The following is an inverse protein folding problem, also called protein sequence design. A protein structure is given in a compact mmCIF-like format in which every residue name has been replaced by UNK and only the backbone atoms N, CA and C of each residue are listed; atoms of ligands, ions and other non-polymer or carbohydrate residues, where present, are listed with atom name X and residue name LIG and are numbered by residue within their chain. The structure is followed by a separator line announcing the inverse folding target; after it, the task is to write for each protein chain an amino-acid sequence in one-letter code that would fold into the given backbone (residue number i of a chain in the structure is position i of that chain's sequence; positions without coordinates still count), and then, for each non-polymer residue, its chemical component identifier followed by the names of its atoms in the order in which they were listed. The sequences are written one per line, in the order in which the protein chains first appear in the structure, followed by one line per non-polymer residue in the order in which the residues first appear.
data_IF_619777272667
#
_entry.id   IF_619777272667
#
_cell.length_a   1.000
_cell.length_b   1.000
_cell.length_c   1.000
_cell.angle_alpha   90.00
_cell.angle_beta   90.00
_cell.angle_gamma   90.00
#
_symmetry.space_group_name_H-M   'P 1'
#
loop_
_entity.id
_entity.type
_entity.pdbx_description
1 polymer ?
#
# COMPACT_ATOMS: atom_id res chain seq x y z
N UNK A 1 -47.85 19.25 -54.93
CA UNK A 1 -47.12 19.82 -54.35
C UNK A 1 -46.04 18.63 -53.63
N UNK A 2 -44.71 19.27 -53.70
CA UNK A 2 -43.72 18.74 -53.44
C UNK A 2 -43.13 18.52 -51.99
N UNK A 3 -43.50 17.71 -51.02
CA UNK A 3 -42.82 18.14 -49.79
C UNK A 3 -41.12 18.29 -50.16
N UNK A 4 -40.62 19.00 -49.74
CA UNK A 4 -39.30 18.95 -49.36
C UNK A 4 -38.86 18.48 -47.71
N UNK A 5 -38.46 17.21 -47.27
CA UNK A 5 -37.68 16.57 -46.13
C UNK A 5 -35.97 17.31 -46.03
N UNK A 6 -36.48 18.42 -44.76
CA UNK A 6 -34.74 18.42 -44.45
C UNK A 6 -34.41 17.51 -43.52
N UNK A 7 -33.73 17.04 -43.51
CA UNK A 7 -32.90 16.15 -42.46
C UNK A 7 -31.65 16.35 -41.67
N UNK A 8 -32.07 16.96 -40.89
CA UNK A 8 -31.38 17.23 -39.98
C UNK A 8 -30.04 16.45 -38.80
N UNK A 9 -28.88 16.44 -39.42
CA UNK A 9 -28.18 15.52 -39.25
C UNK A 9 -27.21 16.28 -37.73
N UNK A 10 -27.73 15.80 -36.61
CA UNK A 10 -26.86 15.88 -35.31
C UNK A 10 -25.86 15.37 -35.11
N UNK A 11 -24.96 15.77 -35.53
CA UNK A 11 -23.36 15.98 -35.31
C UNK A 11 -23.20 15.52 -33.58
N UNK A 12 -23.34 14.61 -33.02
CA UNK A 12 -22.57 14.17 -31.94
C UNK A 12 -20.92 14.31 -31.82
N UNK A 13 -20.37 15.35 -30.95
CA UNK A 13 -19.11 15.20 -30.89
C UNK A 13 -19.37 14.33 -29.44
N UNK A 14 -18.76 13.75 -29.46
CA UNK A 14 -18.41 12.79 -28.21
C UNK A 14 -17.29 13.31 -28.09
N UNK A 15 -16.71 14.17 -27.21
CA UNK A 15 -15.19 14.91 -26.25
C UNK A 15 -14.89 13.57 -25.59
N UNK A 16 -14.23 12.62 -26.12
CA UNK A 16 -13.64 11.49 -25.07
C UNK A 16 -12.62 12.56 -24.59
N UNK A 17 -12.91 12.84 -22.90
CA UNK A 17 -11.82 13.55 -22.36
C UNK A 17 -11.22 12.09 -21.93
N UNK A 18 -9.99 12.02 -22.79
CA UNK A 18 -9.27 10.58 -22.37
C UNK A 18 -8.69 11.33 -20.95
N UNK A 19 -9.31 10.64 -19.88
CA UNK A 19 -8.36 10.34 -18.85
C UNK A 19 -7.15 9.93 -19.00
N UNK A 20 -5.92 10.71 -19.04
CA UNK A 20 -4.18 10.05 -19.05
C UNK A 20 -4.86 8.65 -18.00
N UNK A 21 -4.52 7.45 -18.06
CA UNK A 21 -4.77 6.16 -17.15
C UNK A 21 -3.46 6.05 -17.67
N UNK A 22 -2.33 5.78 -16.20
CA UNK A 22 -1.50 4.83 -16.52
C UNK A 22 -1.32 3.52 -15.72
N UNK A 23 -0.54 2.19 -16.04
CA UNK A 23 -0.77 1.20 -15.31
C UNK A 23 -0.10 1.15 -14.26
N UNK A 24 -0.47 0.50 -13.30
CA UNK A 24 0.09 -0.13 -11.91
C UNK A 24 0.17 -0.79 -11.41
N UNK A 25 1.31 -1.61 -11.02
CA UNK A 25 1.63 -3.22 -10.84
C UNK A 25 1.37 -3.03 -8.90
N UNK A 26 0.50 -3.92 -8.98
CA UNK A 26 0.43 -4.62 -7.69
C UNK A 26 1.79 -5.34 -6.99
N UNK A 27 2.47 -5.77 -5.96
CA UNK A 27 3.28 -6.41 -6.30
C UNK A 27 3.61 -6.84 -4.28
N UNK A 28 3.93 -7.99 -4.50
CA UNK A 28 4.18 -8.19 -2.83
C UNK A 28 5.29 -8.82 -2.73
N UNK A 29 6.15 -8.94 -1.53
CA UNK A 29 7.19 -8.84 -1.35
C UNK A 29 7.49 -9.66 0.10
N UNK A 30 8.70 -10.04 0.51
CA UNK A 30 8.82 -10.81 2.01
C UNK A 30 9.95 -9.98 2.01
N UNK A 31 10.15 -9.68 3.87
CA UNK A 31 11.26 -9.52 3.89
C UNK A 31 11.95 -10.64 4.35
N UNK A 32 12.88 -11.34 3.74
CA UNK A 32 13.76 -12.40 3.44
C UNK A 32 15.37 -12.06 4.09
N UNK A 33 16.07 -12.64 5.17
CA UNK A 33 17.45 -12.69 4.71
C UNK A 33 17.98 -14.01 4.47
N UNK A 34 16.71 -14.88 4.51
CA UNK A 34 17.25 -15.97 4.67
C UNK A 34 18.22 -16.61 3.22
N UNK A 35 18.52 -17.57 3.44
CA UNK A 35 19.32 -18.40 2.71
C UNK A 35 18.31 -19.79 2.16
N UNK A 36 18.10 -19.55 0.35
CA UNK A 36 17.16 -20.05 -0.41
C UNK A 36 17.18 -21.87 0.86
N UNK A 37 16.03 -22.15 2.05
CA UNK A 37 15.56 -23.13 2.35
C UNK A 37 13.98 -23.35 1.47
N UNK A 38 13.64 -24.80 1.46
CA UNK A 38 12.53 -25.19 1.33
C UNK A 38 11.39 -24.67 2.27
N UNK A 39 11.38 -24.28 2.99
CA UNK A 39 10.62 -23.42 3.96
C UNK A 39 11.00 -22.27 4.52
N UNK A 40 10.15 -21.24 5.16
CA UNK A 40 10.89 -20.10 6.16
C UNK A 40 10.87 -20.49 7.74
N UNK A 41 12.33 -20.86 8.11
CA UNK A 41 11.96 -20.86 9.63
C UNK A 41 12.41 -19.79 10.11
N UNK A 42 11.14 -19.78 10.79
CA UNK A 42 10.77 -18.89 12.18
C UNK A 42 10.91 -19.57 13.44
N UNK A 43 11.56 -18.72 14.36
CA UNK A 43 11.88 -18.89 15.50
C UNK A 43 12.43 -20.37 16.08
N UNK A 44 13.25 -20.50 15.02
CA UNK A 44 14.26 -21.78 15.59
C UNK A 44 13.26 -23.33 15.22
N UNK A 45 12.08 -23.26 15.77
CA UNK A 45 11.26 -24.26 15.76
C UNK A 45 9.96 -24.49 14.65
N UNK A 46 9.76 -23.43 13.92
CA UNK A 46 8.94 -23.42 13.37
C UNK A 46 8.65 -23.05 11.88
N UNK A 47 8.57 -23.81 10.95
CA UNK A 47 8.50 -23.63 9.30
C UNK A 47 7.14 -23.18 8.99
N UNK A 48 7.17 -22.13 8.36
CA UNK A 48 6.32 -21.73 7.58
C UNK A 48 6.58 -22.06 6.02
N UNK A 49 5.01 -22.37 5.70
CA UNK A 49 5.00 -23.29 4.43
C UNK A 49 4.17 -22.33 3.50
N UNK A 50 3.21 -21.90 3.93
CA UNK A 50 2.35 -21.11 3.71
C UNK A 50 1.70 -19.61 3.70
N UNK A 51 1.62 -18.73 3.16
CA UNK A 51 1.14 -17.47 3.71
C UNK A 51 -0.25 -16.87 2.67
N UNK A 52 -1.27 -16.83 3.06
CA UNK A 52 -2.50 -16.52 2.68
C UNK A 52 -3.32 -15.18 3.25
N UNK A 53 -3.35 -14.33 2.82
CA UNK A 53 -3.98 -12.84 3.18
C UNK A 53 -4.90 -12.42 2.47
N UNK A 54 -6.03 -11.90 2.58
CA UNK A 54 -6.71 -11.25 2.08
C UNK A 54 -6.67 -9.53 2.17
N UNK A 55 -6.31 -8.52 1.33
CA UNK A 55 -6.24 -7.57 0.90
C UNK A 55 -7.46 -7.11 0.89
N UNK A 56 -7.87 -6.21 1.50
CA UNK A 56 -9.61 -6.01 1.18
C UNK A 56 -9.96 -4.67 0.78
N UNK A 57 -8.90 -3.76 0.43
CA UNK A 57 -8.57 -2.35 -0.32
C UNK A 57 -7.32 -1.68 -0.17
N UNK A 58 -7.38 -1.40 -1.26
CA UNK A 58 -5.87 -0.48 -1.53
C UNK A 58 -6.12 0.86 -2.24
N UNK A 59 -5.67 1.80 -1.79
CA UNK A 59 -6.13 2.80 -1.73
C UNK A 59 -5.26 3.77 -2.15
N UNK A 60 -5.29 4.83 -3.39
CA UNK A 60 -4.50 6.21 -3.64
C UNK A 60 -5.29 7.06 -3.59
N UNK A 61 -5.03 8.20 -2.69
CA UNK A 61 -5.48 9.50 -2.68
C UNK A 61 -4.57 10.83 -3.08
N UNK A 62 -4.72 11.62 -3.90
CA UNK A 62 -4.81 13.09 -4.37
C UNK A 62 -4.86 13.49 -3.14
N UNK A 63 -3.94 14.25 -2.55
CA UNK A 63 -4.52 15.72 -1.43
C UNK A 63 -5.40 16.54 -2.15
N UNK A 64 -6.25 16.52 -1.77
CA UNK A 64 -6.89 18.29 -2.01
C UNK A 64 -6.19 19.16 -1.51
N UNK A 65 -5.96 19.91 -2.03
CA UNK A 65 -5.40 21.23 -1.54
C UNK A 65 -6.43 22.15 -0.57
N UNK A 66 -6.75 21.61 0.03
CA UNK A 66 -8.06 22.51 0.98
C UNK A 66 -7.27 21.87 2.56
N UNK A 67 -7.11 22.57 3.38
CA UNK A 67 -7.05 22.62 4.59
C UNK A 67 -7.81 21.67 5.63
N UNK A 68 -7.83 20.93 5.75
CA UNK A 68 -8.62 20.01 6.71
C UNK A 68 -7.90 20.53 8.01
N UNK A 69 -9.11 21.17 8.76
CA UNK A 69 -8.81 21.71 9.97
C UNK A 69 -9.84 21.08 10.54
N UNK A 70 -8.77 19.86 11.03
CA UNK A 70 -9.59 18.95 12.14
C UNK A 70 -9.51 20.07 12.99
N UNK A 71 -11.39 20.32 13.10
CA UNK A 71 -12.15 20.85 13.77
C UNK A 71 -12.43 19.75 15.02
N UNK A 72 -11.74 19.44 16.03
CA UNK A 72 -11.73 19.26 17.81
C UNK A 72 -14.03 20.48 17.54
N UNK A 73 -14.78 19.65 17.64
CA UNK A 73 -15.81 19.83 18.39
C UNK A 73 -15.56 21.08 19.42
N UNK A 74 -15.13 21.95 20.06
CA UNK A 74 -15.71 22.50 21.17
C UNK A 74 -16.90 23.14 21.06
N UNK A 75 -17.75 22.21 21.73
CA UNK A 75 -18.93 22.80 22.12
C UNK A 75 -19.02 24.47 22.56
N UNK A 76 -19.21 25.23 22.07
CA UNK A 76 -19.26 26.71 22.05
C UNK A 76 -20.62 27.39 21.81
N UNK A 77 -21.70 27.32 22.38
CA UNK A 77 -22.74 28.15 22.15
C UNK A 77 -22.51 29.75 22.10
N UNK A 78 -22.92 30.10 21.05
CA UNK A 78 -22.91 31.33 20.41
C UNK A 78 -23.86 31.80 19.40
N UNK A 79 -24.96 33.02 20.16
CA UNK A 79 -25.77 33.30 19.82
C UNK A 79 -25.33 34.43 18.53
N UNK A 80 -26.47 34.35 17.43
CA UNK A 80 -26.79 35.68 16.82
C UNK A 80 -25.86 36.79 16.13
N UNK A 81 -26.46 36.19 15.05
CA UNK A 81 -25.72 37.83 14.27
C UNK A 81 -26.05 37.65 12.61
N UNK A 82 -27.08 37.93 12.19
CA UNK A 82 -27.36 38.64 11.03
C UNK A 82 -26.25 39.44 9.96
N UNK A 83 -25.63 39.08 9.47
CA UNK A 83 -25.86 40.37 7.42
C UNK A 83 -24.60 39.71 6.65
N UNK A 84 -25.20 40.10 5.76
CA UNK A 84 -24.10 40.56 4.58
C UNK A 84 -23.70 39.27 3.61
N UNK A 85 -24.31 38.95 2.30
CA UNK A 85 -24.41 37.86 1.42
C UNK A 85 -22.93 38.75 0.82
N UNK A 86 -21.77 37.73 0.44
CA UNK A 86 -20.71 38.07 -0.59
C UNK A 86 -20.23 37.02 -1.22
N UNK A 87 -20.76 36.82 -2.69
CA UNK A 87 -19.73 36.70 -3.78
C UNK A 87 -19.48 35.36 -3.34
N UNK A 88 -20.27 34.09 -4.28
CA UNK A 88 -19.29 33.05 -4.27
C UNK A 88 -18.33 33.15 -5.71
N UNK A 89 -17.22 33.26 -4.88
CA UNK A 89 -16.12 32.87 -5.41
C UNK A 89 -15.66 31.17 -5.46
N UNK A 90 -16.47 30.95 -6.35
CA UNK A 90 -16.02 29.36 -6.75
C UNK A 90 -14.77 28.87 -7.15
N UNK A 91 -13.73 28.97 -5.35
CA UNK A 91 -13.06 28.19 -5.46
C UNK A 91 -13.47 26.70 -6.12
N UNK A 92 -12.85 25.90 -7.37
CA UNK A 92 -12.67 25.10 -7.75
C UNK A 92 -12.22 23.90 -6.81
N UNK A 93 -13.23 23.16 -6.13
CA UNK A 93 -13.28 21.46 -5.59
C UNK A 93 -12.24 20.88 -6.65
N UNK A 94 -10.90 20.58 -5.95
CA UNK A 94 -10.07 19.83 -6.52
C UNK A 94 -10.66 18.39 -6.20
N UNK A 95 -11.50 18.33 -7.15
CA UNK A 95 -11.90 16.66 -6.84
C UNK A 95 -11.08 15.55 -6.33
N UNK A 96 -11.27 15.12 -5.05
CA UNK A 96 -10.19 14.24 -4.88
C UNK A 96 -10.64 13.26 -5.10
N UNK A 97 -9.33 12.62 -5.61
CA UNK A 97 -9.31 11.45 -7.08
C UNK A 97 -8.83 10.15 -5.91
N UNK A 98 -10.10 9.46 -5.66
CA UNK A 98 -10.10 8.20 -4.79
C UNK A 98 -10.37 6.84 -5.81
N UNK A 99 -8.86 6.06 -5.63
CA UNK A 99 -9.06 5.10 -6.61
C UNK A 99 -8.62 4.17 -5.47
N UNK A 100 -9.56 2.82 -5.30
CA UNK A 100 -10.23 1.90 -4.52
C UNK A 100 -9.93 -0.02 -5.36
N UNK A 101 -9.12 -0.40 -5.07
CA UNK A 101 -8.92 -1.68 -5.64
C UNK A 101 -8.81 -3.02 -4.45
N UNK A 102 -9.31 -3.94 -4.89
CA UNK A 102 -9.78 -4.89 -3.96
C UNK A 102 -11.48 -5.78 -4.14
N UNK A 103 -11.51 -6.47 -3.51
CA UNK A 103 -10.87 -7.34 -2.59
C UNK A 103 -9.98 -8.19 -3.47
N UNK A 104 -8.70 -8.60 -2.96
CA UNK A 104 -7.37 -9.38 -3.96
C UNK A 104 -7.04 -10.35 -2.39
N UNK A 105 -7.03 -11.74 -3.09
CA UNK A 105 -5.76 -12.90 -2.36
C UNK A 105 -4.49 -12.68 -2.85
N UNK A 106 -3.83 -12.79 -1.52
CA UNK A 106 -1.96 -13.48 -1.77
C UNK A 106 -1.92 -14.36 -1.30
N UNK A 107 -1.21 -15.53 -2.24
CA UNK A 107 -1.21 -16.61 -1.57
C UNK A 107 0.63 -17.22 -2.10
N UNK A 108 1.21 -17.33 -0.66
CA UNK A 108 2.87 -16.92 -0.97
C UNK A 108 3.33 -18.68 -0.31
N UNK A 109 3.20 -19.79 -1.48
CA UNK A 109 3.69 -20.77 -1.13
C UNK A 109 5.68 -20.79 -0.50
N UNK A 110 5.89 -22.00 0.20
CA UNK A 110 7.21 -21.74 0.54
C UNK A 110 8.18 -21.13 -0.58
N UNK A 111 8.45 -21.36 -1.57
CA UNK A 111 9.16 -21.11 -2.60
C UNK A 111 9.20 -19.68 -2.51
N UNK A 112 7.63 -18.64 -3.06
CA UNK A 112 7.71 -17.46 -2.58
C UNK A 112 8.17 -16.39 -1.41
N UNK A 113 7.94 -17.68 -0.40
CA UNK A 113 8.45 -16.85 1.24
C UNK A 113 9.92 -17.17 1.20
N UNK A 114 10.50 -17.91 0.85
CA UNK A 114 11.98 -17.74 1.05
C UNK A 114 12.51 -17.19 -0.27
N UNK A 115 12.08 -17.22 -1.50
CA UNK A 115 12.40 -16.27 -2.55
C UNK A 115 13.17 -14.80 -2.01
N UNK A 116 12.60 -14.29 -1.56
CA UNK A 116 12.32 -12.67 -1.13
C UNK A 116 12.15 -11.75 -2.20
N UNK A 117 11.79 -11.97 -3.52
CA UNK A 117 11.87 -12.08 -4.65
C UNK A 117 10.35 -11.02 -4.60
N UNK A 118 9.95 -9.87 -5.16
CA UNK A 118 8.87 -9.49 -5.50
C UNK A 118 7.97 -10.07 -6.39
N UNK A 119 6.67 -10.43 -6.16
CA UNK A 119 5.73 -11.27 -6.90
C UNK A 119 5.32 -9.76 -6.88
N UNK A 120 4.33 -10.05 -8.36
CA UNK A 120 3.55 -9.11 -9.07
C UNK A 120 2.27 -10.20 -8.62
N UNK A 121 1.04 -9.60 -8.01
CA UNK A 121 -0.28 -10.02 -7.72
C UNK A 121 -1.05 -9.46 -9.40
N UNK A 122 -1.29 -8.02 -9.32
CA UNK A 122 -2.33 -7.87 -10.38
C UNK A 122 -1.72 -6.77 -10.87
N UNK A 123 -2.37 -6.23 -12.24
CA UNK A 123 -2.03 -4.12 -12.80
C UNK A 123 -3.57 -3.75 -12.38
N UNK A 124 -3.67 -3.13 -12.32
CA UNK A 124 -4.67 -2.09 -12.70
C UNK A 124 -4.06 -0.54 -13.20
N UNK A 125 -5.17 -0.19 -13.76
CA UNK A 125 -5.17 1.08 -14.47
C UNK A 125 -6.12 2.24 -13.84
N UNK A 126 -4.79 3.29 -13.05
CA UNK A 126 -5.36 4.68 -12.69
C UNK A 126 -4.84 5.87 -13.43
N UNK A 127 -5.62 6.97 -12.85
CA UNK A 127 -5.14 7.89 -13.63
C UNK A 127 -3.92 8.00 -13.57
N UNK A 128 -3.55 9.10 -14.45
CA UNK A 128 -1.93 9.75 -14.52
C UNK A 128 -1.79 10.57 -13.40
N UNK A 129 -1.10 11.15 -11.96
CA UNK A 129 -0.87 11.81 -11.59
C UNK A 129 -0.20 11.68 -10.22
N UNK A 130 -0.04 12.19 -9.51
CA UNK A 130 0.62 12.65 -7.67
C UNK A 130 -0.22 12.64 -6.71
N UNK A 131 -0.22 11.12 -5.86
CA UNK A 131 -0.93 11.17 -5.00
C UNK A 131 -0.33 11.44 -3.68
N UNK A 132 -0.46 11.27 -2.76
CA UNK A 132 -0.37 12.10 -1.86
C UNK A 132 -0.47 10.73 -0.33
N UNK A 133 -1.05 9.70 -0.20
CA UNK A 133 -1.50 9.01 0.31
C UNK A 133 -1.96 7.75 -0.55
N UNK A 134 -1.00 6.26 0.54
CA UNK A 134 -1.66 4.96 0.53
C UNK A 134 -2.14 4.44 1.43
N UNK A 135 -3.05 3.80 1.27
CA UNK A 135 -4.12 3.14 2.51
C UNK A 135 -4.25 1.62 2.23
N UNK A 136 -4.03 0.80 2.83
CA UNK A 136 -3.78 -0.83 2.81
C UNK A 136 -4.68 -0.95 3.96
N UNK A 137 -5.60 -1.92 3.72
CA UNK A 137 -6.30 -2.26 4.57
C UNK A 137 -6.66 -4.03 4.45
N UNK A 138 -6.40 -4.81 5.53
CA UNK A 138 -6.85 -6.49 5.63
C UNK A 138 -7.68 -6.55 6.46
N UNK A 139 -8.61 -7.29 5.93
CA UNK A 139 -9.68 -7.79 7.01
C UNK A 139 -10.16 -9.23 6.50
N UNK A 140 -11.40 -9.96 7.22
CA UNK A 140 -12.07 -11.22 6.61
C UNK A 140 -12.52 -11.21 5.74
N UNK A 141 -12.44 -12.37 4.86
CA UNK A 141 -13.11 -12.13 3.84
C UNK A 141 -13.95 -13.96 3.83
N UNK A 142 -14.52 -14.06 3.02
CA UNK A 142 -15.84 -15.39 2.84
C UNK A 142 -14.42 -16.36 2.21
N UNK A 143 -13.42 -15.87 0.98
CA UNK A 143 -12.92 -16.78 0.19
C UNK A 143 -11.71 -17.41 1.18
N UNK A 144 -11.34 -17.04 2.31
CA UNK A 144 -10.46 -17.48 3.17
C UNK A 144 -11.40 -17.89 4.37
N UNK A 145 -12.69 -17.88 4.70
CA UNK A 145 -13.49 -18.50 5.42
C UNK A 145 -13.75 -18.04 6.77
N UNK A 146 -13.85 -16.51 6.73
CA UNK A 146 -13.77 -15.58 7.63
C UNK A 146 -12.74 -15.20 8.28
N UNK A 147 -11.46 -15.39 7.88
CA UNK A 147 -10.19 -15.63 8.33
C UNK A 147 -9.84 -14.07 7.11
N UNK A 148 -8.48 -13.47 7.51
CA UNK A 148 -7.61 -12.19 6.77
C UNK A 148 -6.54 -13.06 6.49
N UNK A 149 -6.00 -13.55 7.41
CA UNK A 149 -4.81 -14.44 7.39
C UNK A 149 -4.90 -15.60 8.08
N UNK A 150 -4.30 -17.05 7.17
CA UNK A 150 -3.91 -17.88 7.45
C UNK A 150 -2.87 -18.43 6.94
N UNK A 151 -2.01 -18.82 7.86
CA UNK A 151 -0.40 -19.15 7.75
C UNK A 151 -0.54 -20.57 7.91
N UNK A 152 -0.01 -21.88 7.37
CA UNK A 152 0.36 -23.08 7.82
C UNK A 152 1.88 -23.71 7.22
N UNK A 153 1.75 -24.22 8.35
CA UNK A 153 3.74 -25.06 8.14
C UNK A 153 3.75 -25.89 9.30
N UNK A 154 4.52 -26.27 10.14
CA UNK A 154 5.49 -27.09 10.98
C UNK A 154 5.89 -26.21 12.56
N UNK A 155 5.38 -26.61 13.78
CA UNK A 155 5.92 -26.72 14.77
C UNK A 155 6.58 -28.12 15.68
N UNK A 156 8.05 -27.91 15.41
CA UNK A 156 8.70 -28.78 15.74
C UNK A 156 8.56 -30.25 14.90
N UNK A 157 8.40 -30.19 13.58
CA UNK A 157 7.58 -31.23 12.76
C UNK A 157 6.15 -31.37 13.19
N UNK A 158 5.85 -31.12 13.75
CA UNK A 158 4.37 -31.23 13.55
C UNK A 158 3.42 -30.44 12.62
N UNK A 159 2.09 -30.30 11.80
CA UNK A 159 1.26 -29.40 10.83
C UNK A 159 0.78 -28.85 12.35
N UNK A 160 0.72 -27.40 11.62
CA UNK A 160 -0.57 -26.37 12.21
C UNK A 160 -0.97 -25.77 10.95
N UNK A 161 -1.99 -24.95 11.77
CA UNK A 161 -2.46 -24.03 10.49
C UNK A 161 -3.39 -22.77 11.54
N UNK A 162 -2.71 -21.98 11.30
CA UNK A 162 -2.67 -20.45 12.23
C UNK A 162 -3.80 -19.95 11.14
N UNK A 163 -5.39 -19.30 11.67
CA UNK A 163 -6.04 -18.65 11.30
C UNK A 163 -6.68 -17.58 12.08
N UNK A 164 -6.79 -16.15 11.29
CA UNK A 164 -7.01 -14.91 12.20
C UNK A 164 -7.87 -14.14 11.53
N UNK A 165 -8.82 -13.59 11.89
CA UNK A 165 -9.42 -12.94 11.50
C UNK A 165 -9.28 -11.34 11.68
N UNK A 166 -7.83 -10.78 12.18
CA UNK A 166 -7.36 -9.58 12.32
C UNK A 166 -8.19 -8.14 11.15
N UNK A 167 -7.72 -7.25 11.42
CA UNK A 167 -8.04 -6.15 10.81
C UNK A 167 -6.67 -5.15 10.94
N UNK A 168 -6.32 -5.23 10.21
CA UNK A 168 -4.97 -4.55 10.07
C UNK A 168 -5.22 -2.98 8.34
N UNK A 169 -5.05 -1.58 9.14
CA UNK A 169 -4.65 -1.00 8.47
C UNK A 169 -3.40 -0.06 8.60
N UNK A 170 -3.06 0.06 6.86
CA UNK A 170 -1.54 0.93 6.65
C UNK A 170 -1.64 2.18 6.00
N UNK A 171 -1.40 2.83 6.45
CA UNK A 171 -1.09 4.65 6.12
C UNK A 171 0.22 4.73 5.81
N UNK A 172 0.67 4.97 4.49
CA UNK A 172 1.57 5.54 4.16
C UNK A 172 1.53 7.15 3.45
N UNK A 173 1.95 8.00 4.18
CA UNK A 173 2.00 9.50 3.48
C UNK A 173 3.55 9.55 2.41
N UNK A 174 2.75 10.16 1.45
CA UNK A 174 4.29 10.42 0.84
C UNK A 174 3.79 11.32 -0.82
N UNK A 175 4.86 11.39 -1.57
CA UNK A 175 4.35 11.30 -2.68
C UNK A 175 4.76 10.27 -4.05
N UNK A 176 3.70 9.66 -4.54
CA UNK A 176 3.16 8.21 -5.12
C UNK A 176 2.77 8.95 -6.57
N UNK A 177 3.60 8.98 -7.64
CA UNK A 177 3.77 8.77 -8.68
C UNK A 177 3.34 7.92 -9.79
N UNK A 178 2.07 8.32 -10.36
CA UNK A 178 1.30 7.32 -11.30
C UNK A 178 1.78 8.47 -12.57
N UNK A 179 2.75 8.04 -13.50
CA UNK A 179 2.88 8.26 -14.77
C UNK A 179 3.88 7.85 -15.70
N UNK A 180 4.00 7.63 -17.15
CA UNK A 180 5.21 7.23 -17.49
C UNK A 180 5.59 5.97 -17.46
N UNK A 181 6.41 5.13 -16.73
CA UNK A 181 6.99 3.73 -16.77
C UNK A 181 5.45 3.31 -15.55
N UNK A 182 5.76 2.21 -16.33
CA UNK A 182 4.87 1.60 -14.94
C UNK A 182 4.86 1.43 -13.27
N UNK A 183 4.53 2.22 -12.98
CA UNK A 183 4.41 2.48 -11.10
C UNK A 183 4.09 1.02 -10.82
N UNK A 184 4.97 0.34 -9.69
CA UNK A 184 4.97 -0.45 -8.49
C UNK A 184 4.80 0.04 -7.40
N UNK A 185 3.39 -0.45 -6.95
CA UNK A 185 3.01 -0.51 -4.99
C UNK A 185 3.61 -1.88 -4.47
N UNK A 186 4.52 -1.81 -3.30
CA UNK A 186 4.84 -3.57 -2.71
C UNK A 186 4.15 -3.23 -1.85
N UNK A 187 3.57 -4.08 -1.14
CA UNK A 187 2.70 -4.90 -0.07
C UNK A 187 4.56 -5.70 0.79
N UNK A 188 5.13 -4.84 1.44
CA UNK A 188 5.88 -6.13 2.47
C UNK A 188 5.37 -6.80 3.71
N UNK A 189 5.98 -8.23 3.76
CA UNK A 189 5.42 -9.09 5.05
C UNK A 189 6.70 -9.45 5.46
N UNK A 190 6.34 -9.18 6.55
CA UNK A 190 8.05 -10.07 7.65
C UNK A 190 7.33 -10.99 8.32
N UNK A 191 7.03 -12.51 7.73
CA UNK A 191 6.49 -13.50 8.27
C UNK A 191 7.36 -14.25 9.84
N UNK A 192 8.35 -13.72 9.06
CA UNK A 192 9.96 -14.28 10.34
C UNK A 192 9.53 -13.36 12.51
N UNK A 193 8.69 -12.50 11.62
CA UNK A 193 8.78 -11.46 13.36
C UNK A 193 7.46 -12.18 13.92
N UNK A 194 6.29 -12.87 13.23
CA UNK A 194 4.77 -13.36 13.87
C UNK A 194 4.93 -13.86 14.85
N UNK A 195 6.35 -15.22 14.97
CA UNK A 195 5.78 -16.40 15.61
C UNK A 195 7.38 -15.95 16.86
N UNK A 196 7.83 -14.43 17.18
CA UNK A 196 8.29 -14.25 17.80
C UNK A 196 10.19 -14.35 17.68
N UNK A 197 10.64 -14.76 18.34
CA UNK A 197 12.13 -14.98 18.41
C UNK A 197 12.64 -16.39 18.43
N UNK A 198 14.18 -16.90 18.13
CA UNK A 198 14.21 -18.12 18.52
C UNK A 198 14.36 -18.18 20.48
N UNK A 199 14.45 -17.13 20.65
CA UNK A 199 14.76 -16.89 22.13
C UNK A 199 12.91 -17.17 22.77
N UNK A 200 12.65 -16.79 22.51
CA UNK A 200 11.37 -16.55 22.98
C UNK A 200 9.94 -17.29 21.86
N UNK A 201 9.78 -17.81 21.55
CA UNK A 201 8.56 -18.32 20.39
C UNK A 201 7.29 -18.44 21.18
N UNK A 202 6.84 -17.95 19.93
CA UNK A 202 5.20 -17.89 19.93
C UNK A 202 4.31 -18.92 19.11
N UNK A 203 4.78 -19.96 19.94
CA UNK A 203 3.78 -21.55 19.41
C UNK A 203 2.04 -21.21 19.02
N UNK A 204 1.87 -21.10 17.57
CA UNK A 204 0.92 -20.43 16.85
C UNK A 204 -0.51 -21.51 17.34
N UNK A 205 0.13 -22.77 18.12
CA UNK A 205 -1.01 -23.82 18.29
C UNK A 205 -1.84 -23.58 20.15
N UNK A 206 -0.65 -22.65 20.27
CA UNK A 206 -1.50 -22.17 21.95
C UNK A 206 -1.99 -21.10 22.10
N UNK A 207 -3.37 -20.62 22.10
CA UNK A 207 -4.87 -19.93 22.47
C UNK A 207 -3.98 -18.51 22.95
N UNK A 208 -3.40 -18.61 23.70
CA UNK A 208 -2.74 -17.83 24.86
C UNK A 208 -1.44 -16.76 23.81
N UNK A 209 -0.91 -17.33 23.07
CA UNK A 209 0.16 -16.30 21.43
C UNK A 209 -0.37 -15.53 20.60
N UNK A 210 -2.08 -16.42 20.04
CA UNK A 210 -2.91 -15.81 19.43
C UNK A 210 -2.46 -13.98 19.45
N UNK A 211 -2.85 -13.35 20.26
CA UNK A 211 -2.80 -12.10 20.27
C UNK A 211 -1.87 -11.13 20.33
N UNK A 212 -0.40 -11.92 20.64
CA UNK A 212 0.87 -11.39 20.47
C UNK A 212 1.49 -11.58 19.05
N UNK A 213 0.80 -12.81 18.35
CA UNK A 213 0.90 -13.47 17.07
C UNK A 213 0.43 -12.30 16.05
N UNK A 214 -1.19 -11.60 16.35
CA UNK A 214 -1.58 -11.17 15.56
C UNK A 214 -0.75 -9.58 15.66
N UNK A 215 -0.49 -9.00 16.57
CA UNK A 215 0.04 -8.03 16.99
C UNK A 215 1.42 -7.67 16.17
N UNK A 216 2.01 -8.71 16.01
CA UNK A 216 3.39 -8.58 15.19
C UNK A 216 3.22 -8.78 14.01
N UNK A 217 2.00 -9.33 13.66
CA UNK A 217 1.76 -9.57 11.88
C UNK A 217 1.13 -8.13 11.28
N UNK A 218 0.20 -7.10 12.31
CA UNK A 218 0.13 -5.79 12.47
C UNK A 218 1.02 -5.03 11.63
N UNK A 219 2.36 -5.10 13.05
CA UNK A 219 3.34 -3.97 12.95
C UNK A 219 4.04 -4.88 11.65
N UNK A 220 4.25 -6.31 10.89
CA UNK A 220 5.37 -6.23 10.31
C UNK A 220 4.34 -6.30 8.86
N UNK A 221 3.47 -5.55 8.58
CA UNK A 221 3.03 -5.11 7.25
C UNK A 221 3.47 -3.77 7.04
N UNK A 222 3.96 -3.34 6.07
CA UNK A 222 4.38 -2.16 4.97
C UNK A 222 3.78 -2.42 3.65
N UNK A 223 3.67 -0.84 3.19
CA UNK A 223 3.45 -0.82 2.01
C UNK A 223 3.95 0.38 1.12
N UNK A 224 4.52 0.24 0.08
CA UNK A 224 5.78 1.55 -0.91
C UNK A 224 5.73 1.41 -2.41
N UNK A 225 5.97 2.77 -2.55
CA UNK A 225 6.26 2.70 -4.17
C UNK A 225 7.54 2.01 -4.27
N UNK A 226 7.72 0.89 -5.43
CA UNK A 226 8.68 0.38 -5.63
C UNK A 226 9.14 -0.33 -7.38
N UNK A 227 9.28 1.03 -7.86
CA UNK A 227 9.34 0.88 -9.27
C UNK A 227 9.87 -0.19 -10.14
N UNK A 228 11.12 0.10 -9.28
CA UNK A 228 12.15 -0.75 -9.44
C UNK A 228 12.07 -2.59 -9.13
N UNK A 229 11.18 -2.49 -8.43
CA UNK A 229 10.94 -4.07 -7.75
C UNK A 229 11.78 -4.71 -7.16
N UNK A 230 12.86 -3.62 -6.04
CA UNK A 230 13.97 -4.26 -5.51
C UNK A 230 13.10 -4.60 -3.92
N UNK A 231 12.20 -4.13 -3.95
CA UNK A 231 11.89 -4.32 -2.32
C UNK A 231 11.78 -3.89 -1.82
N UNK A 232 12.25 -2.88 -1.90
CA UNK A 232 12.56 -1.67 -0.98
C UNK A 232 12.29 -0.42 -1.46
N UNK A 233 11.65 0.68 -0.55
CA UNK A 233 10.97 1.99 -1.31
C UNK A 233 12.02 2.81 -1.55
N UNK A 234 11.50 3.35 -2.70
CA UNK A 234 12.33 4.11 -3.56
C UNK A 234 12.92 5.29 -2.88
N UNK A 235 13.95 5.35 -2.85
CA UNK A 235 15.07 6.07 -2.32
C UNK A 235 15.26 7.28 -3.10
N UNK A 236 14.59 8.56 -3.52
CA UNK A 236 15.22 9.89 -3.99
C UNK A 236 16.46 9.84 -3.86
N UNK A 237 17.30 9.42 -4.30
CA UNK A 237 18.52 9.70 -4.52
C UNK A 237 19.43 11.03 -4.51
N UNK A 238 18.29 12.26 -3.97
CA UNK A 238 18.88 13.67 -3.77
C UNK A 238 20.11 13.55 -2.95
N UNK A 239 21.46 12.55 -3.16
CA UNK A 239 22.37 12.70 -2.65
C UNK A 239 22.89 14.00 -3.58
N UNK A 240 22.74 15.35 -3.43
CA UNK A 240 23.60 16.50 -3.50
C UNK A 240 25.08 15.65 -3.07
N UNK A 241 25.55 15.46 -4.15
CA UNK A 241 27.20 14.91 -3.64
C UNK A 241 27.54 16.35 -3.81
N UNK A 242 27.65 17.05 -2.74
CA UNK A 242 28.33 18.36 -2.12
C UNK A 242 29.75 18.23 -2.79
N UNK A 243 30.50 18.79 -4.13
CA UNK A 243 31.39 18.78 -4.23
C UNK A 243 32.35 19.67 -3.03
N UNK A 244 33.07 19.06 -2.57
CA UNK A 244 34.15 19.63 -1.15
C UNK A 244 35.27 19.89 -2.45
N UNK A 245 35.33 20.49 -3.05
CA UNK A 245 36.61 21.19 -3.85
C UNK A 245 37.31 21.43 -2.35
N UNK A 246 37.84 21.23 -1.87
CA UNK A 246 39.25 20.99 -0.83
C UNK A 246 40.33 21.48 -1.74
N UNK A 247 40.49 22.58 -1.76
CA UNK A 247 41.61 23.50 -2.01
C UNK A 247 42.55 23.45 -1.58
N UNK A 248 43.48 23.10 -2.53
CA UNK A 248 45.02 22.61 -1.71
C UNK A 248 45.29 23.63 -1.51
N UNK A 249 45.77 24.48 -0.71
CA UNK A 249 46.51 25.71 -0.25
C UNK A 249 48.26 25.06 -0.47
N UNK A 250 48.66 25.45 -1.86
CA UNK A 250 50.32 25.18 -1.35
C UNK A 250 50.83 26.24 -0.70
N UNK A 251 51.46 25.75 0.00
CA UNK A 251 52.02 27.04 1.07
C UNK A 251 53.62 26.46 1.27
N UNK A 252 54.23 26.82 0.43
CA UNK A 252 56.04 26.52 0.29
C UNK A 252 56.41 28.20 1.17
N UNK A 253 57.72 27.81 2.10
CA UNK A 253 58.54 28.63 2.11
C UNK A 253 58.71 27.69 3.43
N UNK A 254 60.87 27.73 4.18
CA UNK A 254 62.00 27.95 3.62
C UNK A 254 62.90 27.57 4.50
#
# INVERSE_FOLDING_TARGET
MKRLIVSFTALLVLACTRSNSAPVSFSVATSTTAKASSALVVAGTIDVQRVRLNVGRLKLESQATGTESDGENDDGEHDGGEDGGMADGGTGEVEEVEISQGPFLIDLDAAALSAGAVTKVFDAQVPAGTYQELKLEIFPSAALQNASVIVDGTVAGKAFSFSSALVAKQKKEGSFVVGGSTANITLLIDPQQWFGTAAAPLDPTVETNRAAIEENIRRSIDVFQDDDRSGHENHDDDHDDGQHDGGHGDGGHG
#
